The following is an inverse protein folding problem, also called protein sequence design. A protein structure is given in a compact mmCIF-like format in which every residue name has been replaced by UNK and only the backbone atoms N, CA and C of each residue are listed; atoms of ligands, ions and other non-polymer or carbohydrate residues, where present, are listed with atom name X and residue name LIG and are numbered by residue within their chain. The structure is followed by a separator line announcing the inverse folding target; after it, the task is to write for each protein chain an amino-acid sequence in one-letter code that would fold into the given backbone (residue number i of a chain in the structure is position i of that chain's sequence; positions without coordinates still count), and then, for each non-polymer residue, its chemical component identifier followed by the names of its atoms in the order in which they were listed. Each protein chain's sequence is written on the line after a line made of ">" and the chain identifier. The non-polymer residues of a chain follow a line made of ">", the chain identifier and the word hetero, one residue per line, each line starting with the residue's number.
data_IF_689474183258
#
_entry.id   IF_689474183258
#
_cell.length_a   1.000
_cell.length_b   1.000
_cell.length_c   1.000
_cell.angle_alpha   90.00
_cell.angle_beta   90.00
_cell.angle_gamma   90.00
#
_symmetry.space_group_name_H-M   'P 1'
#
loop_
_entity.id
_entity.type
_entity.pdbx_description
1 polymer ?
#
# COMPACT_ATOMS: atom_id res chain seq x y z
N UNK A 1 14.74 -1.65 8.46
CA UNK A 1 13.78 -2.14 8.83
C UNK A 1 12.86 -3.35 7.87
N UNK A 2 12.48 -4.35 7.70
CA UNK A 2 11.19 -4.76 6.95
C UNK A 2 10.40 -5.95 7.42
N UNK A 3 9.52 -5.33 8.07
CA UNK A 3 7.83 -6.02 9.23
C UNK A 3 7.85 -7.01 9.09
N UNK A 4 7.09 -6.65 7.40
CA UNK A 4 6.14 -7.58 6.92
C UNK A 4 6.53 -7.45 5.39
N UNK A 5 6.45 -8.93 4.57
CA UNK A 5 6.95 -8.76 2.78
C UNK A 5 5.88 -9.65 2.29
N UNK A 6 5.72 -9.33 1.06
CA UNK A 6 5.37 -10.12 0.35
C UNK A 6 5.86 -11.26 0.16
N UNK A 7 5.35 -12.63 0.24
CA UNK A 7 5.67 -14.15 -0.07
C UNK A 7 5.03 -14.60 -1.23
N UNK A 8 5.60 -14.40 -2.33
CA UNK A 8 5.26 -14.76 -3.64
C UNK A 8 5.16 -16.35 -3.80
N UNK A 9 5.85 -16.95 -3.05
CA UNK A 9 6.11 -18.63 -3.08
C UNK A 9 4.86 -18.89 -2.45
N UNK A 10 4.30 -18.77 -0.97
CA UNK A 10 3.37 -19.10 -0.42
C UNK A 10 1.88 -18.56 -0.71
N UNK A 11 2.30 -17.22 -1.44
CA UNK A 11 0.34 -16.98 -1.31
C UNK A 11 0.50 -16.48 -2.81
N UNK A 12 1.28 -16.57 -4.26
CA UNK A 12 1.57 -15.99 -5.49
C UNK A 12 1.15 -14.69 -5.45
N UNK A 13 0.25 -14.37 -6.28
CA UNK A 13 -0.96 -12.88 -6.73
C UNK A 13 -1.58 -12.77 -5.63
N UNK A 14 -1.43 -13.57 -4.72
CA UNK A 14 -2.55 -12.78 -3.31
C UNK A 14 -1.19 -11.98 -2.63
N UNK A 15 0.44 -12.53 -2.64
CA UNK A 15 0.68 -11.75 -1.55
C UNK A 15 1.04 -10.40 -1.09
N UNK A 16 0.73 -10.00 -2.04
CA UNK A 16 0.89 -8.60 -1.59
C UNK A 16 -0.46 -8.19 -0.55
N UNK A 17 -1.48 -8.41 -1.10
CA UNK A 17 -2.38 -8.18 -0.41
C UNK A 17 -2.29 -8.85 0.99
N UNK A 18 -1.27 -10.08 1.31
CA UNK A 18 -1.61 -10.77 2.60
C UNK A 18 -0.25 -9.90 3.36
N UNK A 19 0.93 -9.26 3.02
CA UNK A 19 1.75 -8.44 3.38
C UNK A 19 0.79 -7.40 4.01
N UNK A 20 0.06 -6.50 3.22
CA UNK A 20 -1.14 -5.71 3.75
C UNK A 20 -1.60 -6.11 5.18
N UNK A 21 -2.16 -7.27 5.28
CA UNK A 21 -2.77 -7.68 6.78
C UNK A 21 -1.83 -7.94 7.50
N UNK A 22 -0.76 -8.33 7.54
CA UNK A 22 0.11 -8.22 8.34
C UNK A 22 0.61 -6.83 8.92
N UNK A 23 0.83 -5.83 8.16
CA UNK A 23 1.10 -4.47 8.06
C UNK A 23 -0.13 -4.01 9.29
N UNK A 24 -1.28 -3.84 8.75
CA UNK A 24 -2.38 -3.63 9.50
C UNK A 24 -2.58 -4.48 10.75
N UNK A 25 -2.30 -5.57 11.10
CA UNK A 25 -2.07 -5.96 12.73
C UNK A 25 -0.62 -5.41 13.48
N UNK A 26 0.10 -4.64 13.01
CA UNK A 26 1.42 -3.99 13.42
C UNK A 26 0.86 -2.92 14.09
N UNK A 27 -0.83 -2.46 14.28
CA UNK A 27 -1.20 -1.66 14.50
C UNK A 27 -0.65 0.11 14.64
N UNK A 28 -0.65 0.17 12.99
CA UNK A 28 0.24 1.44 13.00
C UNK A 28 -0.19 2.79 12.99
N UNK A 29 -0.02 3.49 13.90
CA UNK A 29 -0.52 5.10 13.54
C UNK A 29 -1.30 5.59 12.76
N UNK A 30 -0.13 5.75 11.32
CA UNK A 30 -0.24 6.22 10.19
C UNK A 30 -0.17 5.41 8.83
N UNK A 31 -0.79 5.06 8.30
CA UNK A 31 -0.57 4.70 6.93
C UNK A 31 -0.57 4.98 5.93
N UNK A 32 0.68 5.27 5.29
CA UNK A 32 1.18 5.80 3.99
C UNK A 32 1.27 5.02 2.54
N UNK A 33 0.41 5.84 1.80
CA UNK A 33 0.22 4.97 0.22
C UNK A 33 0.14 5.51 -0.42
N UNK A 34 1.27 4.73 -1.70
CA UNK A 34 1.68 5.47 -2.84
C UNK A 34 1.41 4.66 -4.29
N UNK A 35 0.01 5.50 -4.71
CA UNK A 35 -0.62 4.13 -5.73
C UNK A 35 -0.41 4.95 -7.05
N UNK A 36 0.36 5.85 -7.22
CA UNK A 36 0.69 6.05 -9.04
C UNK A 36 2.26 6.42 -8.30
N UNK A 37 3.02 5.82 -9.27
CA UNK A 37 4.39 6.41 -9.56
C UNK A 37 4.82 8.31 -9.64
N UNK A 38 5.56 8.49 -8.65
CA UNK A 38 6.41 9.75 -8.37
C UNK A 38 6.89 9.91 -9.92
N UNK A 39 7.33 8.87 -10.56
CA UNK A 39 8.22 8.91 -12.07
C UNK A 39 6.68 9.53 -12.73
N UNK A 40 7.02 10.67 -13.15
CA UNK A 40 6.34 11.49 -14.04
C UNK A 40 5.99 10.09 -15.74
N UNK A 41 7.39 9.78 -15.78
CA UNK A 41 7.12 8.97 -17.02
C UNK A 41 6.27 7.76 -17.37
N UNK A 42 5.86 7.46 -16.03
CA UNK A 42 4.97 6.28 -15.66
C UNK A 42 3.84 6.96 -14.63
N UNK A 43 3.24 8.18 -14.60
CA UNK A 43 2.41 8.90 -14.41
C UNK A 43 1.06 8.33 -14.78
N UNK A 44 1.19 7.95 -15.70
CA UNK A 44 -0.53 7.45 -16.44
C UNK A 44 -0.93 5.69 -16.48
N UNK A 45 0.19 5.14 -15.58
CA UNK A 45 -0.14 3.56 -15.18
C UNK A 45 -1.44 3.73 -14.36
N UNK A 46 -1.78 2.35 -14.62
CA UNK A 46 -3.23 1.82 -13.40
C UNK A 46 -2.57 1.86 -12.50
N UNK A 47 -3.22 2.69 -11.16
CA UNK A 47 -3.01 2.14 -9.84
C UNK A 47 -2.55 0.99 -9.51
N UNK A 48 -1.77 0.85 -8.62
CA UNK A 48 -0.86 -0.23 -8.11
C UNK A 48 -2.08 -0.71 -6.88
N UNK A 49 -3.14 -1.65 -7.21
CA UNK A 49 -4.06 -2.47 -6.57
C UNK A 49 -3.59 -2.57 -5.12
N UNK A 50 -2.67 -3.31 -4.89
CA UNK A 50 -2.53 -3.40 -3.05
C UNK A 50 -1.57 -1.91 -2.04
N UNK A 51 -1.40 -1.11 -3.08
CA UNK A 51 -1.52 -0.16 -2.35
C UNK A 51 -3.20 0.96 -1.97
N UNK A 52 -3.44 0.67 -3.08
CA UNK A 52 -5.54 0.90 -2.94
C UNK A 52 -5.88 0.15 -1.64
N UNK A 53 -5.66 -1.08 -2.11
CA UNK A 53 -6.33 -2.17 -0.72
C UNK A 53 -5.80 -1.42 0.90
N UNK A 54 -4.22 -1.31 0.64
CA UNK A 54 -3.92 -1.15 1.87
C UNK A 54 -4.57 -0.22 2.77
N UNK A 55 -4.32 1.11 1.92
CA UNK A 55 -5.25 2.43 2.24
C UNK A 55 -6.65 1.98 2.82
N UNK A 56 -7.56 1.39 1.98
CA UNK A 56 -9.12 0.94 2.22
C UNK A 56 -8.82 0.13 3.54
N UNK A 57 -8.02 -0.81 4.03
CA UNK A 57 -8.01 -1.44 5.01
C UNK A 57 -7.89 -0.65 6.53
N UNK A 58 -6.91 0.51 6.12
CA UNK A 58 -6.14 1.05 7.06
C UNK A 58 -7.16 2.18 7.58
N UNK A 59 -8.10 2.50 6.53
CA UNK A 59 -9.30 3.63 7.03
C UNK A 59 -10.57 2.69 7.41
N UNK A 60 -11.12 1.57 6.75
CA UNK A 60 -12.07 0.52 7.84
C UNK A 60 -11.48 0.03 9.01
N UNK A 61 -10.16 0.26 9.39
CA UNK A 61 -9.64 -0.50 11.15
C UNK A 61 -9.69 1.02 11.68
N UNK A 62 -9.90 1.90 11.25
CA UNK A 62 -10.14 3.36 12.00
C UNK A 62 -8.44 4.16 11.72
N UNK A 63 -7.65 3.33 11.22
CA UNK A 63 -6.17 4.01 10.97
C UNK A 63 -6.15 5.21 10.40
N UNK A 64 -5.00 6.30 10.94
CA UNK A 64 -4.74 7.46 9.90
C UNK A 64 -4.33 6.94 8.91
N UNK A 65 -5.17 7.58 7.53
CA UNK A 65 -4.48 6.81 6.12
C UNK A 65 -4.53 8.32 5.19
N UNK A 66 -2.91 8.44 4.80
CA UNK A 66 -2.51 9.74 3.64
C UNK A 66 -1.98 8.75 2.62
N UNK A 67 -2.72 9.51 1.52
CA UNK A 67 -2.77 9.21 0.12
C UNK A 67 -1.22 10.15 -0.18
N UNK A 68 0.15 9.43 -0.80
CA UNK A 68 1.10 10.55 -1.53
C UNK A 68 0.69 10.66 -3.14
N UNK A 69 1.01 11.63 -3.03
CA UNK A 69 0.48 12.28 -4.75
C UNK A 69 2.32 12.89 -5.32
N UNK A 70 2.37 12.70 -6.27
CA UNK A 70 3.34 14.03 -6.74
C UNK A 70 3.09 15.20 -6.67
N UNK A 71 4.03 15.74 -6.33
CA UNK A 71 4.12 17.23 -6.00
C UNK A 71 3.35 17.94 -7.28
N UNK A 72 2.49 18.67 -7.11
CA UNK A 72 2.35 19.82 -8.56
C UNK A 72 3.25 20.97 -8.91
N UNK A 73 3.52 20.76 -9.58
CA UNK A 73 4.63 21.44 -10.29
C UNK A 73 4.13 23.11 -10.72
#
# INVERSE_FOLDING_TARGET
>A
LILARADFDTHGKAAPFRANDELIALEPEVCLTLVHSVDRARADQRPFGPALNFGQKAMACGLRHMSIKARAA
#
